data_IF_166034950714
#
_entry.id   IF_166034950714
#
_cell.length_a   1.000
_cell.length_b   1.000
_cell.length_c   1.000
_cell.angle_alpha   90.00
_cell.angle_beta   90.00
_cell.angle_gamma   90.00
#
_symmetry.space_group_name_H-M   'P 1'
#
loop_
_entity.id
_entity.type
_entity.pdbx_description
1 polymer ?
#
# COMPACT_ATOMS: atom_id res chain seq x y z
N UNK A 1 -63.10 -16.60 27.40
CA UNK A 1 -62.21 -16.46 27.64
C UNK A 1 -61.61 -15.71 26.23
N UNK A 2 -60.67 -14.56 26.32
CA UNK A 2 -59.68 -13.89 25.57
C UNK A 2 -59.73 -14.14 24.12
N UNK A 3 -59.82 -13.10 23.39
CA UNK A 3 -58.86 -11.99 22.65
C UNK A 3 -58.26 -12.33 21.68
N UNK A 4 -58.26 -12.02 20.26
CA UNK A 4 -57.88 -10.61 20.17
C UNK A 4 -57.14 -10.50 18.86
N UNK A 5 -57.97 -9.52 17.98
CA UNK A 5 -57.00 -8.52 17.16
C UNK A 5 -55.57 -9.24 15.78
N UNK A 6 -55.97 -9.14 14.77
CA UNK A 6 -55.34 -7.58 13.61
C UNK A 6 -54.43 -7.66 13.07
N UNK A 7 -53.72 -7.07 12.44
CA UNK A 7 -53.01 -6.77 11.45
C UNK A 7 -52.18 -7.65 10.34
N UNK A 8 -52.01 -7.07 8.98
CA UNK A 8 -51.42 -7.74 8.12
C UNK A 8 -49.82 -6.76 7.86
N UNK A 9 -48.50 -7.06 8.23
CA UNK A 9 -47.18 -6.80 8.86
C UNK A 9 -46.54 -7.07 6.99
N UNK A 10 -46.83 -6.23 6.25
CA UNK A 10 -45.35 -6.26 5.49
C UNK A 10 -44.45 -5.66 5.87
N UNK A 11 -43.35 -6.60 5.97
CA UNK A 11 -41.93 -6.02 5.55
C UNK A 11 -41.10 -6.64 4.70
N UNK A 12 -40.88 -5.38 4.19
CA UNK A 12 -39.78 -5.41 3.12
C UNK A 12 -38.29 -4.88 3.89
N UNK A 13 -37.78 -5.68 4.33
CA UNK A 13 -36.14 -5.12 4.87
C UNK A 13 -35.39 -5.00 3.89
N UNK A 14 -35.40 -4.05 3.06
CA UNK A 14 -34.51 -3.42 2.17
C UNK A 14 -33.59 -2.50 3.20
N UNK A 15 -32.28 -3.88 3.00
CA UNK A 15 -31.03 -3.39 4.08
C UNK A 15 -30.05 -2.12 2.93
N UNK A 16 -29.97 -1.45 3.12
CA UNK A 16 -29.59 0.23 2.66
C UNK A 16 -28.11 -0.07 3.24
N UNK A 17 -27.55 -0.76 2.72
CA UNK A 17 -25.74 -0.34 3.83
C UNK A 17 -25.20 0.99 3.00
N UNK A 18 -25.68 1.46 3.81
CA UNK A 18 -25.04 2.93 3.74
C UNK A 18 -23.98 2.97 3.80
N UNK A 19 -23.07 2.43 3.46
CA UNK A 19 -21.36 2.85 3.00
C UNK A 19 -21.33 4.29 3.16
N UNK A 20 -20.99 4.79 4.20
CA UNK A 20 -20.52 5.87 4.73
C UNK A 20 -19.31 6.39 4.42
N UNK A 21 -18.83 7.23 3.03
CA UNK A 21 -17.94 7.12 2.10
C UNK A 21 -17.87 8.68 2.77
N UNK A 22 -17.12 8.80 4.08
CA UNK A 22 -16.81 10.20 4.84
C UNK A 22 -15.66 10.77 4.03
N UNK A 23 -15.88 11.50 3.56
CA UNK A 23 -14.53 12.30 2.37
C UNK A 23 -13.09 12.13 2.91
N UNK A 24 -12.64 11.27 4.14
CA UNK A 24 -10.88 11.71 3.48
C UNK A 24 -10.37 10.57 2.43
N UNK A 25 -9.51 11.58 2.02
CA UNK A 25 -8.38 10.79 0.76
C UNK A 25 -8.02 9.14 1.19
N UNK A 26 -9.06 8.36 0.21
CA UNK A 26 -8.79 6.78 0.76
C UNK A 26 -6.92 6.22 0.82
N UNK A 27 -6.21 6.10 1.67
CA UNK A 27 -5.34 5.75 1.69
C UNK A 27 -5.41 4.15 0.45
N UNK A 28 -3.68 3.66 0.57
CA UNK A 28 -3.82 2.75 -0.29
C UNK A 28 -3.08 1.39 0.88
N UNK A 29 -3.24 0.35 0.35
CA UNK A 29 -2.62 -1.05 1.48
C UNK A 29 -1.93 -1.47 0.97
N UNK A 30 -1.09 -1.39 2.11
CA UNK A 30 0.40 -2.78 2.25
C UNK A 30 0.78 -3.37 3.07
N UNK A 31 0.74 -4.41 2.48
CA UNK A 31 1.06 -5.65 3.55
C UNK A 31 2.42 -6.04 3.46
N UNK A 32 3.18 -5.62 4.69
CA UNK A 32 4.65 -6.10 5.37
C UNK A 32 4.75 -7.27 6.24
N UNK A 33 5.62 -8.03 6.12
CA UNK A 33 5.83 -9.25 7.45
C UNK A 33 4.43 -9.96 7.66
N UNK A 34 3.65 -10.06 6.91
CA UNK A 34 1.95 -10.54 7.00
C UNK A 34 1.07 -9.62 8.12
N UNK A 35 1.88 -7.85 8.05
CA UNK A 35 0.60 -7.09 8.65
C UNK A 35 0.07 -6.19 7.39
N UNK A 36 -1.07 -6.07 7.68
CA UNK A 36 -1.70 -5.42 6.45
C UNK A 36 -1.70 -3.53 7.21
N UNK A 37 -1.52 -3.00 5.97
CA UNK A 37 -0.75 -1.25 6.54
C UNK A 37 -2.02 -0.43 5.88
N UNK A 38 -2.54 0.26 5.83
CA UNK A 38 -3.07 1.33 5.09
C UNK A 38 -2.33 2.70 5.33
N UNK A 39 -1.74 3.23 4.06
CA UNK A 39 -0.93 4.00 3.76
C UNK A 39 -1.60 5.49 2.95
N UNK A 40 -1.77 6.51 3.83
CA UNK A 40 -2.24 8.03 3.49
C UNK A 40 -1.25 8.82 3.57
N UNK A 41 -1.44 10.27 3.25
CA UNK A 41 -1.03 11.71 3.45
C UNK A 41 -1.11 11.92 4.85
N UNK A 42 -2.23 11.63 5.50
CA UNK A 42 -2.05 11.41 7.06
C UNK A 42 -1.25 10.61 7.80
N UNK A 43 -0.67 9.78 7.11
CA UNK A 43 0.13 8.79 7.93
C UNK A 43 1.57 9.42 8.28
N UNK A 44 1.81 9.23 9.95
CA UNK A 44 2.63 10.08 10.51
C UNK A 44 4.40 8.68 10.28
N UNK A 45 5.32 9.55 10.54
CA UNK A 45 6.16 8.28 10.44
C UNK A 45 6.28 7.84 12.05
N UNK A 46 6.00 8.60 12.84
CA UNK A 46 5.88 7.78 13.91
C UNK A 46 5.26 6.47 13.99
N UNK A 47 3.85 6.54 13.37
CA UNK A 47 2.96 5.31 13.63
C UNK A 47 3.12 4.21 12.03
N UNK A 48 4.03 4.75 11.45
CA UNK A 48 4.54 4.28 10.73
C UNK A 48 5.49 3.31 10.79
N UNK A 49 6.50 3.98 11.77
CA UNK A 49 7.70 3.26 12.53
C UNK A 49 7.32 2.32 13.09
N UNK A 50 6.51 2.50 14.26
CA UNK A 50 6.04 1.72 15.06
C UNK A 50 5.20 -0.02 14.37
N UNK A 51 4.71 0.77 13.32
CA UNK A 51 3.78 -1.09 12.49
C UNK A 51 5.15 -1.55 11.76
N UNK A 52 5.94 -0.55 11.26
CA UNK A 52 7.28 -1.55 10.71
C UNK A 52 8.00 -2.58 11.78
N UNK A 53 8.19 -2.10 13.39
CA UNK A 53 8.61 -2.97 14.01
C UNK A 53 8.18 -4.01 14.17
N UNK A 54 6.76 -3.92 14.56
CA UNK A 54 5.83 -4.73 14.86
C UNK A 54 5.73 -5.80 13.94
N UNK A 55 5.66 -5.53 12.34
CA UNK A 55 5.91 -6.19 10.88
C UNK A 55 6.99 -6.97 10.81
N UNK A 56 8.43 -6.00 10.98
CA UNK A 56 9.93 -6.78 10.71
C UNK A 56 10.71 -6.48 12.17
N UNK A 57 9.93 -7.89 13.09
CA UNK A 57 10.86 -8.09 14.94
C UNK A 57 12.34 -7.78 14.63
N UNK A 58 12.95 -8.70 13.71
CA UNK A 58 13.92 -9.27 13.15
C UNK A 58 14.81 -7.70 13.22
N UNK A 59 14.09 -7.22 12.09
CA UNK A 59 14.79 -6.25 11.11
C UNK A 59 15.05 -5.14 11.91
N UNK A 60 16.51 -4.64 11.86
CA UNK A 60 16.68 -3.37 12.12
C UNK A 60 16.87 -2.22 10.78
N UNK A 61 16.41 -0.74 10.60
CA UNK A 61 16.14 0.35 9.59
C UNK A 61 17.59 0.38 9.16
N UNK A 62 17.55 -0.15 7.78
CA UNK A 62 19.17 0.14 7.07
C UNK A 62 19.26 2.04 7.25
N UNK A 63 18.56 2.31 7.14
CA UNK A 63 18.33 4.19 7.40
C UNK A 63 17.25 4.90 8.24
N UNK A 64 17.57 5.37 9.22
CA UNK A 64 16.56 5.85 9.94
C UNK A 64 16.46 7.82 10.42
N UNK A 65 16.40 8.39 9.34
CA UNK A 65 16.62 9.78 9.59
C UNK A 65 15.34 10.53 9.64
N UNK A 66 15.03 11.81 9.71
CA UNK A 66 14.03 12.16 10.18
C UNK A 66 12.81 12.32 8.74
N UNK A 67 13.46 12.45 7.77
CA UNK A 67 12.23 12.09 6.26
C UNK A 67 12.80 10.65 5.61
N UNK A 68 13.58 9.72 6.04
CA UNK A 68 13.18 8.16 5.50
C UNK A 68 13.59 7.12 6.35
N UNK A 69 12.81 6.04 6.79
CA UNK A 69 12.74 5.39 7.36
C UNK A 69 13.14 3.95 5.81
N UNK A 70 14.52 3.36 6.17
CA UNK A 70 14.45 2.52 5.16
C UNK A 70 14.79 0.65 5.97
N UNK A 71 14.60 -0.03 5.50
CA UNK A 71 14.82 -1.79 5.93
C UNK A 71 15.27 -2.30 4.43
N UNK A 72 16.27 -3.15 4.10
CA UNK A 72 16.55 -4.05 3.64
C UNK A 72 16.35 -5.71 3.72
N UNK A 73 15.22 -6.24 4.02
CA UNK A 73 15.29 -7.54 3.70
C UNK A 73 15.32 -8.35 3.01
N UNK A 74 15.95 -9.78 3.91
CA UNK A 74 16.00 -10.50 3.40
C UNK A 74 15.21 -11.26 3.46
N UNK A 75 14.16 -12.25 2.71
CA UNK A 75 12.84 -13.08 2.36
C UNK A 75 13.41 -14.44 2.73
N UNK A 76 14.38 -15.06 1.76
CA UNK A 76 15.43 -15.74 1.35
C UNK A 76 16.43 -16.15 1.86
N UNK A 77 17.79 -17.09 2.51
CA UNK A 77 18.76 -17.54 1.87
C UNK A 77 19.27 -17.51 0.55
N UNK A 78 20.52 -17.38 0.45
CA UNK A 78 21.11 -17.15 -1.04
C UNK A 78 19.74 -15.45 -1.74
N UNK A 79 19.59 -15.19 -1.49
CA UNK A 79 18.64 -13.65 -2.65
C UNK A 79 19.22 -13.01 -2.04
N UNK A 80 18.83 -11.66 -2.73
CA UNK A 80 19.15 -10.69 -2.69
C UNK A 80 18.30 -9.43 -1.93
N UNK A 81 18.51 -8.53 -1.01
CA UNK A 81 17.57 -7.64 -0.12
C UNK A 81 16.28 -7.32 -1.09
N UNK A 82 14.69 -7.29 -0.23
CA UNK A 82 13.88 -6.14 -0.77
C UNK A 82 13.98 -4.91 -0.09
N UNK A 83 14.65 -3.82 -0.84
CA UNK A 83 14.44 -2.48 0.19
C UNK A 83 12.54 -1.69 0.03
N UNK A 84 12.77 -1.73 1.50
CA UNK A 84 11.63 -0.94 1.63
C UNK A 84 11.63 0.23 2.24
N UNK A 85 11.90 1.28 1.37
CA UNK A 85 11.65 2.47 2.12
C UNK A 85 10.70 3.43 2.19
N UNK A 86 10.22 4.15 3.10
CA UNK A 86 9.16 5.28 3.01
C UNK A 86 9.60 6.40 3.80
N UNK A 87 9.00 7.81 2.65
CA UNK A 87 9.59 8.94 2.44
C UNK A 87 8.42 10.23 3.20
N UNK A 88 9.00 10.67 4.12
CA UNK A 88 8.42 11.54 4.67
C UNK A 88 8.80 13.12 4.56
N UNK A 89 7.75 14.46 4.69
CA UNK A 89 7.88 15.90 4.36
C UNK A 89 8.65 16.09 5.46
N UNK A 90 8.53 17.44 5.73
CA UNK A 90 9.03 17.96 6.90
C UNK A 90 8.61 18.00 7.85
N UNK A 91 6.95 18.00 7.55
CA UNK A 91 5.90 17.40 8.80
C UNK A 91 6.08 16.27 9.57
N UNK A 92 6.76 15.22 8.96
CA UNK A 92 6.64 13.71 9.31
C UNK A 92 5.36 13.20 8.98
N UNK A 93 5.22 13.39 7.55
CA UNK A 93 3.69 12.77 6.87
C UNK A 93 4.25 12.13 5.87
N UNK A 94 3.61 10.97 5.47
CA UNK A 94 3.58 10.49 4.45
C UNK A 94 3.76 11.27 2.61
N UNK A 95 4.92 11.05 2.55
CA UNK A 95 5.49 11.83 1.45
C UNK A 95 5.10 11.06 -0.27
N UNK A 96 5.43 9.70 0.32
CA UNK A 96 6.27 8.52 -0.81
C UNK A 96 6.71 7.17 -0.08
N UNK A 97 6.57 6.01 -1.37
CA UNK A 97 7.56 5.07 -0.96
C UNK A 97 8.44 4.04 -2.14
N UNK A 98 9.21 3.84 -1.77
CA UNK A 98 9.81 2.65 -2.69
C UNK A 98 9.64 1.40 -2.50
N UNK A 99 9.64 0.35 -3.05
CA UNK A 99 9.51 -1.21 -2.86
C UNK A 99 10.78 -1.68 -4.42
N UNK A 100 11.93 -1.82 -3.51
CA UNK A 100 13.04 -2.29 -4.15
C UNK A 100 13.30 -3.73 -4.43
N UNK A 101 13.21 -4.58 -5.26
CA UNK A 101 13.86 -6.15 -5.42
C UNK A 101 14.56 -6.43 -6.77
N UNK A 102 15.74 -7.19 -6.81
CA UNK A 102 15.97 -7.94 -7.81
C UNK A 102 15.07 -8.92 -8.75
N UNK A 103 13.97 -9.18 -8.00
CA UNK A 103 12.60 -10.23 -9.00
C UNK A 103 11.46 -9.72 -8.61
N UNK A 104 10.56 -10.02 -9.07
CA UNK A 104 9.18 -9.51 -9.06
C UNK A 104 8.66 -11.02 -8.15
N UNK A 105 9.41 -12.09 -7.86
CA UNK A 105 8.93 -13.47 -7.08
C UNK A 105 9.51 -12.56 -5.26
N UNK A 106 10.90 -11.96 -5.27
CA UNK A 106 11.31 -11.23 -4.07
C UNK A 106 10.40 -10.00 -3.73
N UNK A 107 9.65 -9.49 -4.50
CA UNK A 107 8.87 -8.55 -3.99
C UNK A 107 7.51 -8.78 -4.05
N UNK A 108 7.07 -8.96 -3.10
CA UNK A 108 5.56 -9.56 -2.51
C UNK A 108 4.92 -8.38 -2.34
N UNK A 109 5.65 -7.52 -1.47
CA UNK A 109 5.05 -5.95 -1.30
C UNK A 109 4.42 -5.23 -2.75
N UNK A 110 5.29 -5.19 -3.75
CA UNK A 110 4.88 -4.76 -5.16
C UNK A 110 3.83 -5.22 -6.26
N UNK A 111 4.18 -6.70 -5.92
CA UNK A 111 3.57 -7.34 -6.75
C UNK A 111 1.78 -7.07 -6.01
N UNK A 112 1.78 -7.73 -4.79
CA UNK A 112 0.25 -7.24 -4.06
C UNK A 112 -0.46 -5.56 -4.58
N UNK A 113 0.73 -4.66 -4.53
CA UNK A 113 0.64 -3.43 -4.48
C UNK A 113 -0.14 -3.26 -5.80
N UNK A 114 0.77 -3.74 -7.28
CA UNK A 114 0.18 -3.77 -8.52
C UNK A 114 -1.25 -4.16 -8.92
N UNK A 115 -1.52 -5.30 -7.88
CA UNK A 115 -2.71 -6.22 -7.99
C UNK A 115 -3.98 -5.32 -7.99
N UNK A 116 -3.88 -4.50 -6.42
CA UNK A 116 -4.52 -4.22 -5.88
C UNK A 116 -4.91 -2.62 -7.04
N UNK A 117 -3.71 -1.86 -7.16
CA UNK A 117 -3.89 -0.55 -8.27
C UNK A 117 -4.74 -1.00 -9.40
N UNK A 118 -4.45 -1.91 -10.01
CA UNK A 118 -4.92 -3.04 -11.03
C UNK A 118 -6.77 -2.95 -11.17
N UNK A 119 -6.83 -3.37 -9.66
CA UNK A 119 -8.69 -3.63 -9.68
C UNK A 119 -8.91 -2.38 -9.27
N UNK A 120 -8.55 -1.54 -8.49
CA UNK A 120 -9.11 -0.25 -8.19
C UNK A 120 -9.18 1.15 -9.67
N UNK A 121 -7.95 1.09 -10.37
CA UNK A 121 -7.42 1.94 -10.86
C UNK A 121 -7.41 1.68 -13.07
N UNK A 122 -7.04 -0.16 -12.93
CA UNK A 122 -7.38 -0.38 -13.95
C UNK A 122 -5.76 -0.57 -14.19
N UNK A 123 -5.63 -1.38 -15.51
CA UNK A 123 -4.26 -1.70 -16.11
C UNK A 123 -2.98 -0.81 -15.80
N UNK A 124 -3.54 0.95 -15.64
CA UNK A 124 -2.55 2.01 -15.72
C UNK A 124 -2.55 2.82 -16.85
N UNK A 125 -1.39 3.28 -17.20
CA UNK A 125 -1.01 3.84 -18.03
C UNK A 125 0.72 3.64 -18.46
N UNK A 126 0.70 2.50 -19.30
CA UNK A 126 2.29 2.98 -20.42
C UNK A 126 2.91 4.15 -20.19
N UNK A 127 3.88 4.40 -19.69
CA UNK A 127 5.00 5.49 -19.85
C UNK A 127 6.47 4.76 -20.27
N UNK A 128 7.23 4.25 -21.36
CA UNK A 128 8.15 3.67 -21.45
C UNK A 128 8.27 2.26 -20.90
N UNK A 129 9.24 2.04 -19.91
CA UNK A 129 9.28 0.85 -19.53
C UNK A 129 8.38 0.78 -17.97
N UNK A 130 8.03 2.06 -18.12
CA UNK A 130 7.10 1.86 -16.70
C UNK A 130 5.09 2.04 -17.39
N UNK A 131 5.19 1.38 -16.10
CA UNK A 131 3.37 1.18 -15.76
C UNK A 131 2.95 2.17 -14.61
N UNK A 132 2.20 2.95 -15.08
CA UNK A 132 1.96 4.54 -13.83
C UNK A 132 0.25 4.39 -13.56
N UNK A 133 0.08 4.61 -12.42
CA UNK A 133 -1.08 5.38 -11.72
C UNK A 133 -1.04 6.36 -11.18
N UNK A 134 -2.29 6.79 -11.11
CA UNK A 134 -2.69 8.10 -10.07
C UNK A 134 -3.96 7.62 -9.54
N UNK A 135 -3.82 7.57 -8.23
CA UNK A 135 -5.05 6.96 -6.93
C UNK A 135 -5.27 7.65 -5.95
N UNK A 136 -6.23 8.61 -5.57
CA UNK A 136 -5.90 8.59 -3.67
C UNK A 136 -5.08 9.86 -3.91
N UNK A 137 -4.81 10.35 -4.96
CA UNK A 137 -3.40 11.93 -4.91
C UNK A 137 -2.42 10.75 -4.50
N UNK A 138 -2.44 10.35 -4.95
CA UNK A 138 -0.60 9.56 -4.96
C UNK A 138 -0.10 8.96 -6.36
N UNK A 139 0.37 8.92 -7.44
CA UNK A 139 1.40 8.51 -8.13
C UNK A 139 1.72 7.38 -7.98
N UNK A 140 2.04 6.32 -8.55
CA UNK A 140 1.92 4.71 -9.15
C UNK A 140 3.03 4.74 -9.96
N UNK A 141 4.73 3.87 -9.67
CA UNK A 141 5.03 4.20 -10.82
C UNK A 141 5.74 2.69 -10.41
N UNK A 142 4.99 1.86 -11.44
CA UNK A 142 6.02 0.22 -11.52
C UNK A 142 6.72 0.18 -12.45
N UNK A 143 7.92 -0.34 -12.29
CA UNK A 143 9.08 -0.75 -13.59
C UNK A 143 9.15 -1.78 -13.10
N UNK A 144 9.02 -2.65 -14.39
CA UNK A 144 10.03 -4.32 -15.16
C UNK A 144 10.46 -4.22 -15.76
N UNK A 145 11.83 -4.51 -15.60
CA UNK A 145 12.49 -5.07 -16.52
C UNK A 145 13.40 -6.20 -16.74
N UNK A 146 12.61 -6.82 -17.84
CA UNK A 146 12.95 -8.22 -17.93
C UNK A 146 14.40 -8.66 -18.55
N UNK A 147 15.25 -8.31 -18.74
CA UNK A 147 16.88 -8.59 -19.14
C UNK A 147 17.49 -7.21 -18.79
N UNK A 148 17.45 -7.01 -17.71
CA UNK A 148 18.77 -5.43 -17.28
C UNK A 148 19.78 -6.17 -16.64
N UNK A 149 20.63 -7.28 -17.39
CA UNK A 149 21.94 -7.71 -17.39
C UNK A 149 21.75 -8.50 -16.05
N UNK A 150 22.37 -8.33 -14.85
CA UNK A 150 23.08 -8.74 -13.53
C UNK A 150 21.89 -8.21 -12.50
N UNK A 151 21.02 -7.01 -12.88
CA UNK A 151 20.19 -6.33 -11.99
C UNK A 151 18.71 -6.64 -12.82
N UNK A 152 17.81 -7.35 -12.94
CA UNK A 152 16.61 -7.32 -12.85
C UNK A 152 16.11 -6.55 -12.02
N UNK A 153 14.91 -5.82 -12.32
CA UNK A 153 14.70 -4.81 -11.31
C UNK A 153 13.14 -4.93 -11.54
N UNK A 154 12.26 -5.17 -10.49
CA UNK A 154 10.90 -5.13 -9.94
C UNK A 154 10.81 -4.18 -8.88
N UNK A 155 10.67 -2.57 -9.57
CA UNK A 155 10.40 -1.67 -8.30
C UNK A 155 8.96 -1.37 -8.79
N UNK A 156 8.45 -0.79 -7.31
CA UNK A 156 7.20 0.00 -7.58
C UNK A 156 7.29 1.10 -6.43
N UNK A 157 7.45 2.07 -6.99
CA UNK A 157 7.90 3.68 -6.51
C UNK A 157 6.25 4.89 -6.10
N UNK A 158 5.86 5.22 -5.35
CA UNK A 158 5.04 5.87 -4.79
C UNK A 158 5.23 7.42 -4.24
N UNK A 159 4.50 8.10 -5.13
CA UNK A 159 4.88 9.52 -5.04
C UNK A 159 3.83 10.38 -4.55
N UNK A 160 3.88 10.63 -3.28
CA UNK A 160 2.37 12.27 -3.24
C UNK A 160 2.20 12.74 -4.50
N UNK A 161 1.36 13.21 -5.12
CA UNK A 161 0.92 14.09 -6.19
C UNK A 161 1.01 15.49 -4.76
N UNK A 162 1.50 16.89 -5.16
CA UNK A 162 1.50 18.01 -4.82
C UNK A 162 -0.11 18.72 -5.00
N UNK A 163 -0.80 19.07 -4.67
CA UNK A 163 -2.24 20.35 -4.48
C UNK A 163 -1.09 21.45 -4.83
#
# INVERSE_FOLDING_TARGET
MRASRLFPALFLLVSLLAASAAGGEAGFPVSIGGQDLTLSRETRRSDLEAALRRALPKERPSVRGPRRIQYDVVAAQGQGPVSLAFDFDAQGRFSGATFDAMSKAQNPVAVQLAAWLTAQAGQGVRKGDDRVWTLAGFRFRLTEVKNAGEDSAYRLGVERQGK
#
